data_IF_372018967624
#
_entry.id   IF_372018967624
#
_cell.length_a   1.000
_cell.length_b   1.000
_cell.length_c   1.000
_cell.angle_alpha   90.00
_cell.angle_beta   90.00
_cell.angle_gamma   90.00
#
_symmetry.space_group_name_H-M   'P 1'
#
loop_
_entity.id
_entity.type
_entity.pdbx_description
1 polymer ?
#
# COMPACT_ATOMS: atom_id res chain seq x y z
N UNK A 1 49.94 30.12 -41.70
CA UNK A 1 50.55 31.22 -40.98
C UNK A 1 49.72 32.29 -40.69
N UNK A 2 49.21 32.61 -39.51
CA UNK A 2 48.37 34.07 -39.05
C UNK A 2 47.42 34.18 -39.83
N UNK A 3 46.14 34.96 -38.73
CA UNK A 3 45.60 35.70 -38.06
C UNK A 3 44.85 36.42 -39.16
N UNK A 4 43.61 36.62 -38.23
CA UNK A 4 42.98 36.95 -37.46
C UNK A 4 42.81 38.57 -38.05
N UNK A 5 41.00 39.05 -38.24
CA UNK A 5 40.21 39.75 -36.95
C UNK A 5 39.42 40.53 -38.09
N UNK A 6 38.29 40.38 -38.11
CA UNK A 6 37.09 41.17 -38.11
C UNK A 6 36.87 42.37 -37.44
N UNK A 7 37.05 43.94 -38.21
CA UNK A 7 36.45 44.94 -37.41
C UNK A 7 35.31 44.89 -37.80
N UNK A 8 35.42 45.78 -36.47
CA UNK A 8 33.76 46.80 -36.30
C UNK A 8 32.65 47.11 -36.28
N UNK A 9 32.01 47.26 -35.45
CA UNK A 9 30.24 47.43 -34.94
C UNK A 9 30.31 49.23 -35.86
N UNK A 10 29.44 49.15 -36.75
CA UNK A 10 28.06 50.56 -36.06
C UNK A 10 26.70 50.08 -37.11
N UNK A 11 26.36 50.28 -36.36
CA UNK A 11 24.83 50.66 -36.06
C UNK A 11 23.97 51.15 -37.79
N UNK A 12 22.85 50.49 -37.79
CA UNK A 12 21.58 51.24 -37.71
C UNK A 12 20.47 50.29 -39.20
N UNK A 13 19.19 50.45 -38.16
CA UNK A 13 17.85 49.80 -39.01
C UNK A 13 17.30 48.32 -38.97
N UNK A 14 16.21 48.86 -37.93
CA UNK A 14 14.74 48.96 -38.17
C UNK A 14 14.28 48.49 -39.09
N UNK A 15 13.06 47.61 -38.17
CA UNK A 15 11.79 47.19 -39.09
C UNK A 15 11.76 45.53 -39.29
N UNK A 16 11.52 45.02 -38.74
CA UNK A 16 9.92 43.61 -38.42
C UNK A 16 9.76 43.29 -37.82
N UNK A 17 8.86 42.41 -37.37
CA UNK A 17 8.05 41.83 -36.64
C UNK A 17 7.59 42.29 -35.49
N UNK A 18 6.83 43.16 -35.07
CA UNK A 18 5.63 43.19 -34.27
C UNK A 18 4.35 42.07 -35.27
N UNK A 19 5.06 40.67 -34.65
CA UNK A 19 3.32 40.14 -34.68
C UNK A 19 3.18 38.61 -34.19
N UNK A 20 2.34 37.65 -33.56
CA UNK A 20 2.42 36.47 -32.99
C UNK A 20 2.85 36.06 -31.56
N UNK A 21 2.18 37.58 -30.66
CA UNK A 21 1.83 36.49 -28.76
C UNK A 21 0.93 37.78 -27.95
N UNK A 22 -0.28 37.66 -29.03
CA UNK A 22 -1.47 38.08 -28.28
C UNK A 22 -2.86 37.20 -27.99
N UNK A 23 -2.84 35.91 -27.72
CA UNK A 23 -3.76 35.26 -27.74
C UNK A 23 -4.34 34.27 -26.48
N UNK A 24 -3.68 34.52 -25.73
CA UNK A 24 -3.66 34.02 -23.87
C UNK A 24 -4.04 34.62 -22.99
N UNK A 25 -4.96 35.96 -22.88
CA UNK A 25 -5.00 37.00 -22.15
C UNK A 25 -6.49 37.06 -21.91
N UNK A 26 -7.57 35.82 -21.92
CA UNK A 26 -9.01 36.10 -22.38
C UNK A 26 -9.58 34.96 -21.73
N UNK A 27 -9.05 34.66 -20.04
CA UNK A 27 -9.83 34.21 -18.90
C UNK A 27 -8.93 33.85 -17.93
N UNK A 28 -9.01 35.12 -17.18
CA UNK A 28 -8.36 36.05 -15.70
C UNK A 28 -9.63 36.13 -15.36
N UNK A 29 -10.71 35.76 -14.45
CA UNK A 29 -11.35 36.26 -13.55
C UNK A 29 -11.27 37.84 -13.02
N UNK A 30 -12.09 38.50 -13.72
CA UNK A 30 -11.51 39.81 -13.17
C UNK A 30 -12.16 39.98 -11.47
N UNK A 31 -11.02 39.96 -10.71
CA UNK A 31 -11.74 40.09 -9.46
C UNK A 31 -11.86 41.68 -9.18
N UNK A 32 -13.11 41.98 -9.30
CA UNK A 32 -13.93 43.40 -8.92
C UNK A 32 -13.55 43.70 -7.08
N UNK A 33 -12.49 44.68 -7.02
CA UNK A 33 -12.60 45.04 -5.99
C UNK A 33 -13.66 46.15 -5.36
N UNK A 34 -14.69 45.97 -5.63
CA UNK A 34 -15.67 47.21 -5.12
C UNK A 34 -16.14 46.40 -3.46
N UNK A 35 -15.85 47.23 -2.60
CA UNK A 35 -16.39 47.13 -1.79
C UNK A 35 -17.63 47.52 -1.67
N UNK A 36 -18.42 46.29 -1.30
CA UNK A 36 -19.75 46.79 -1.13
C UNK A 36 -20.59 47.64 0.00
N UNK A 37 -20.85 48.73 -0.52
CA UNK A 37 -21.36 49.85 0.20
C UNK A 37 -23.07 49.15 0.59
N UNK A 38 -23.56 49.51 1.43
CA UNK A 38 -24.83 49.31 1.69
C UNK A 38 -26.25 50.29 1.50
N UNK A 39 -27.18 50.14 1.07
CA UNK A 39 -28.15 51.94 1.02
C UNK A 39 -28.27 52.54 1.80
N UNK A 40 -27.60 52.58 2.77
CA UNK A 40 -27.64 53.50 3.99
C UNK A 40 -26.12 54.14 4.41
N UNK A 41 -24.98 53.78 2.73
CA UNK A 41 -23.61 54.20 3.16
C UNK A 41 -22.13 53.75 3.67
N UNK A 42 -23.07 52.80 4.79
CA UNK A 42 -22.17 51.95 5.41
C UNK A 42 -21.18 50.99 4.68
N UNK A 43 -19.66 50.61 5.24
CA UNK A 43 -19.25 49.41 4.25
C UNK A 43 -19.13 48.05 4.93
N UNK A 44 -19.16 47.28 4.21
CA UNK A 44 -19.44 46.37 4.75
C UNK A 44 -17.92 45.78 5.29
N UNK A 45 -17.42 45.02 6.35
CA UNK A 45 -16.07 44.63 5.75
C UNK A 45 -15.46 43.71 5.29
N UNK A 46 -15.01 43.45 4.26
CA UNK A 46 -14.25 42.44 3.45
C UNK A 46 -13.99 41.34 3.73
N UNK A 47 -13.60 40.93 5.17
CA UNK A 47 -13.18 39.93 6.04
C UNK A 47 -11.71 39.92 5.70
N UNK A 48 -11.17 40.32 4.55
CA UNK A 48 -9.45 40.33 4.55
C UNK A 48 -8.72 40.23 5.46
N UNK A 49 -9.04 41.09 6.55
CA UNK A 49 -7.84 40.78 7.97
C UNK A 49 -8.31 40.07 8.59
N UNK A 50 -9.88 39.39 8.75
CA UNK A 50 -10.04 38.24 9.18
C UNK A 50 -9.61 36.74 8.87
N UNK A 51 -9.86 36.39 7.22
CA UNK A 51 -8.79 35.77 6.60
C UNK A 51 -7.75 36.09 6.62
N UNK A 52 -6.86 36.93 6.73
CA UNK A 52 -5.16 37.12 6.69
C UNK A 52 -5.10 36.78 7.87
N UNK A 53 -5.38 37.01 9.40
CA UNK A 53 -5.25 36.72 10.85
C UNK A 53 -5.39 35.16 10.83
N UNK A 54 -6.38 34.05 9.87
CA UNK A 54 -6.96 33.13 9.72
C UNK A 54 -5.72 31.80 9.40
N UNK A 55 -5.09 32.89 8.39
CA UNK A 55 -3.98 32.63 7.26
C UNK A 55 -2.66 32.27 8.24
N UNK A 56 -2.45 33.20 9.05
CA UNK A 56 -1.28 33.43 9.71
C UNK A 56 -0.89 32.50 10.93
N UNK A 57 -2.02 32.36 11.46
CA UNK A 57 -2.71 31.36 12.93
C UNK A 57 -2.33 30.04 12.13
N UNK A 58 -2.70 29.38 10.97
CA UNK A 58 -2.71 28.44 10.31
C UNK A 58 -1.56 27.93 10.55
N UNK A 59 -0.73 29.03 9.34
CA UNK A 59 0.62 28.46 8.90
C UNK A 59 1.53 28.44 10.50
N UNK A 60 1.23 29.02 11.40
CA UNK A 60 1.85 28.97 12.98
C UNK A 60 1.66 27.51 13.09
N UNK A 61 0.33 27.02 13.12
CA UNK A 61 -0.45 25.86 13.82
C UNK A 61 0.49 24.63 13.07
N UNK A 62 0.73 24.57 11.88
CA UNK A 62 1.08 23.93 10.61
C UNK A 62 2.73 23.62 11.40
N UNK A 63 3.43 24.64 11.15
CA UNK A 63 4.67 24.41 11.49
C UNK A 63 4.72 24.24 13.07
N UNK A 64 4.25 24.53 14.09
CA UNK A 64 4.26 23.85 15.27
C UNK A 64 4.14 22.02 15.41
N UNK A 65 2.83 21.93 14.72
CA UNK A 65 2.05 20.67 14.17
C UNK A 65 3.78 19.76 13.28
N UNK A 66 4.50 20.38 12.34
CA UNK A 66 5.44 19.83 11.79
C UNK A 66 6.82 19.31 12.88
N UNK A 67 7.12 20.66 13.62
CA UNK A 67 8.11 20.37 14.63
C UNK A 67 7.89 18.98 15.47
N UNK A 68 6.53 19.09 16.31
CA UNK A 68 6.37 18.47 17.15
C UNK A 68 6.35 16.86 16.49
N UNK A 69 6.39 16.47 14.84
CA UNK A 69 6.44 15.31 14.66
C UNK A 69 8.01 15.20 14.51
N UNK A 70 8.82 16.32 13.90
CA UNK A 70 10.10 16.16 14.05
C UNK A 70 10.84 15.99 15.40
N UNK A 71 10.56 16.03 16.80
CA UNK A 71 10.95 15.88 17.54
C UNK A 71 10.36 14.52 17.99
N UNK A 72 9.35 13.87 17.96
CA UNK A 72 8.76 12.44 17.81
C UNK A 72 9.69 11.18 17.04
N UNK A 73 10.08 12.18 15.86
CA UNK A 73 10.88 10.97 14.99
C UNK A 73 12.69 11.00 15.76
N UNK A 74 13.21 12.17 16.24
CA UNK A 74 14.16 12.42 16.85
C UNK A 74 14.37 11.65 18.13
N UNK A 75 13.56 11.37 18.94
CA UNK A 75 13.20 10.58 20.15
C UNK A 75 13.27 9.39 19.69
N UNK A 76 12.24 8.85 19.03
CA UNK A 76 11.71 7.39 17.96
C UNK A 76 13.31 6.94 17.79
N UNK A 77 14.41 7.55 16.91
CA UNK A 77 15.47 7.39 16.54
C UNK A 77 16.09 7.17 17.51
N UNK A 78 16.64 8.01 18.29
CA UNK A 78 17.41 7.91 19.48
C UNK A 78 17.49 6.33 20.67
N UNK A 79 16.35 5.92 20.31
CA UNK A 79 16.02 4.56 21.24
C UNK A 79 15.74 3.16 20.50
N UNK A 80 15.92 3.73 18.87
CA UNK A 80 15.59 2.12 18.12
C UNK A 80 16.54 1.34 18.13
N UNK A 81 16.38 -0.03 18.48
CA UNK A 81 16.99 -1.26 17.39
C UNK A 81 17.22 -1.28 16.57
N UNK A 82 18.57 -1.92 15.91
CA UNK A 82 18.83 -1.53 13.72
C UNK A 82 17.26 -1.99 13.24
N UNK A 83 16.54 -2.86 13.26
CA UNK A 83 15.57 -3.24 12.61
C UNK A 83 14.21 -2.23 12.79
N UNK A 84 14.29 -1.74 13.83
CA UNK A 84 12.96 -0.82 14.35
C UNK A 84 13.54 0.70 13.25
N UNK A 85 14.57 1.22 13.90
CA UNK A 85 15.13 2.22 12.92
C UNK A 85 15.15 2.01 11.52
N UNK A 86 15.61 0.94 10.60
CA UNK A 86 15.22 0.89 9.06
C UNK A 86 13.72 1.06 8.93
N UNK A 87 12.74 0.50 10.08
CA UNK A 87 11.43 0.51 9.72
C UNK A 87 11.04 1.90 9.72
N UNK A 88 11.35 2.90 10.87
CA UNK A 88 11.00 4.20 11.00
C UNK A 88 11.60 4.80 9.72
N UNK A 89 12.90 4.87 9.16
CA UNK A 89 13.18 5.63 7.66
C UNK A 89 11.86 5.05 6.92
N UNK A 90 11.60 3.74 6.71
CA UNK A 90 10.66 3.48 5.52
C UNK A 90 9.26 4.16 5.38
N UNK A 91 9.32 4.57 7.27
CA UNK A 91 7.94 4.77 7.50
C UNK A 91 6.91 3.84 7.84
N UNK A 92 7.32 2.81 7.84
CA UNK A 92 6.58 1.63 8.26
C UNK A 92 6.12 1.15 9.62
N UNK A 93 5.35 0.72 9.77
CA UNK A 93 4.84 0.11 11.26
C UNK A 93 5.78 -1.29 11.70
N UNK A 94 6.44 -1.72 12.47
CA UNK A 94 6.66 -2.88 12.79
C UNK A 94 6.61 -3.53 14.02
N UNK A 95 6.57 -4.87 14.35
CA UNK A 95 6.51 -5.17 15.20
C UNK A 95 7.60 -5.14 16.20
N UNK A 96 7.77 -5.12 17.74
CA UNK A 96 8.57 -4.47 18.95
C UNK A 96 8.46 -2.89 18.64
N UNK A 97 7.64 -1.87 17.82
CA UNK A 97 7.83 -1.01 18.08
C UNK A 97 7.63 -0.43 19.50
N UNK A 98 7.91 0.43 20.28
CA UNK A 98 7.15 1.26 21.32
C UNK A 98 6.07 2.23 21.03
N UNK A 99 5.13 3.54 22.28
CA UNK A 99 4.43 4.13 21.02
C UNK A 99 4.90 5.29 20.41
N UNK A 100 5.93 6.01 21.04
CA UNK A 100 6.38 7.06 20.19
C UNK A 100 7.06 6.55 18.80
N UNK A 101 7.81 5.30 18.46
CA UNK A 101 7.92 4.70 17.28
C UNK A 101 7.04 4.29 16.65
N UNK A 102 5.84 3.85 16.82
CA UNK A 102 4.40 4.17 15.87
C UNK A 102 4.31 5.41 15.47
N UNK A 103 4.27 6.43 16.38
CA UNK A 103 3.83 7.67 16.24
C UNK A 103 4.89 8.45 14.78
N UNK A 104 6.02 8.36 15.12
CA UNK A 104 7.39 8.23 14.05
C UNK A 104 7.31 7.83 12.67
N UNK A 105 7.21 6.29 13.07
CA UNK A 105 6.45 5.56 11.60
C UNK A 105 4.98 6.23 10.52
N UNK A 106 4.17 6.93 11.37
CA UNK A 106 2.90 7.16 10.82
C UNK A 106 3.22 8.33 10.09
N UNK A 107 4.32 9.26 10.68
CA UNK A 107 4.36 10.63 11.00
C UNK A 107 3.33 11.33 11.53
N UNK A 108 2.56 10.81 12.38
CA UNK A 108 1.92 11.25 13.63
C UNK A 108 2.19 11.67 14.82
N UNK A 109 0.79 12.81 15.48
CA UNK A 109 1.35 12.67 16.97
C UNK A 109 0.01 11.75 17.73
N UNK A 110 -0.36 12.12 19.01
CA UNK A 110 -1.06 11.48 20.16
C UNK A 110 -2.63 12.40 19.81
N UNK A 111 -2.41 13.20 18.92
CA UNK A 111 -4.12 13.83 18.73
C UNK A 111 -4.28 12.94 17.25
N UNK A 112 -3.81 12.14 16.71
CA UNK A 112 -3.89 11.26 15.56
C UNK A 112 -4.66 9.74 15.80
N UNK A 113 -4.50 9.81 17.56
CA UNK A 113 -4.87 8.69 17.99
C UNK A 113 -5.95 8.38 19.45
N UNK A 114 -6.43 7.63 18.88
CA UNK A 114 -7.29 6.88 20.67
C UNK A 114 -7.18 5.86 21.17
N UNK A 115 -6.54 6.05 22.32
CA UNK A 115 -5.65 4.95 23.01
C UNK A 115 -6.91 4.50 24.51
N UNK A 116 -6.78 2.94 24.73
CA UNK A 116 -7.48 2.30 25.28
C UNK A 116 -6.52 1.19 25.91
N UNK A 117 -6.40 1.77 27.53
CA UNK A 117 -4.94 1.14 27.94
C UNK A 117 -5.84 -0.17 29.23
N UNK A 118 -5.51 -1.39 29.15
CA UNK A 118 -5.44 -2.11 30.61
C UNK A 118 -4.59 -3.40 30.77
N UNK A 119 -4.49 -2.63 32.10
CA UNK A 119 -2.76 -3.34 32.45
C UNK A 119 -1.64 -2.65 32.06
N UNK A 120 -0.91 -4.05 31.60
CA UNK A 120 0.40 -3.69 30.97
C UNK A 120 0.10 -3.55 29.04
N UNK A 121 -1.05 -3.84 28.81
CA UNK A 121 -1.60 -3.61 27.25
C UNK A 121 -1.91 -2.36 27.10
N UNK A 122 -2.18 -1.79 26.01
CA UNK A 122 -3.13 -0.80 25.27
C UNK A 122 -3.38 -0.62 23.79
N UNK A 123 -4.45 -0.61 23.18
CA UNK A 123 -4.65 -0.44 22.18
C UNK A 123 -4.92 1.32 21.62
N UNK A 124 -4.08 1.50 20.81
CA UNK A 124 -4.16 3.00 19.40
C UNK A 124 -4.97 2.34 18.53
N UNK A 125 -6.21 3.16 18.44
CA UNK A 125 -7.12 3.37 17.16
C UNK A 125 -7.09 4.55 16.34
N UNK A 126 -7.46 4.88 14.97
CA UNK A 126 -7.52 6.29 14.68
C UNK A 126 -8.20 6.71 15.28
N UNK A 127 -8.18 8.15 15.84
CA UNK A 127 -9.39 8.93 16.29
C UNK A 127 -10.54 9.59 15.12
N UNK A 128 -9.73 9.78 14.23
CA UNK A 128 -10.86 10.13 13.06
C UNK A 128 -10.74 8.99 11.38
N UNK A 129 -12.04 8.33 11.68
CA UNK A 129 -11.70 7.54 9.98
C UNK A 129 -11.62 7.94 8.87
N UNK A 130 -11.99 9.49 8.88
CA UNK A 130 -11.73 9.89 7.25
C UNK A 130 -10.21 10.56 6.84
N UNK A 131 -9.34 10.60 8.46
CA UNK A 131 -8.05 10.91 8.33
C UNK A 131 -7.28 9.83 9.04
N UNK A 132 -7.28 8.56 8.47
CA UNK A 132 -7.02 7.57 9.87
C UNK A 132 -5.15 8.06 8.99
N UNK A 133 -4.50 7.88 10.66
CA UNK A 133 -3.01 7.05 10.26
C UNK A 133 -2.59 6.09 9.27
N UNK A 134 -1.57 6.58 8.77
CA UNK A 134 -0.77 5.52 7.61
C UNK A 134 0.35 5.69 8.16
N UNK A 135 1.04 4.76 7.11
CA UNK A 135 2.38 4.60 7.17
C UNK A 135 2.37 4.44 5.42
N UNK A 136 3.99 4.18 4.79
CA UNK A 136 4.25 3.41 3.62
C UNK A 136 3.30 2.41 3.22
N UNK A 137 2.73 1.72 4.19
CA UNK A 137 1.83 -0.07 3.09
C UNK A 137 0.22 0.36 3.17
N UNK A 138 -0.07 1.70 4.03
CA UNK A 138 -1.58 2.04 4.00
C UNK A 138 -2.32 2.23 5.27
N UNK A 139 -3.25 2.69 5.24
CA UNK A 139 -4.22 3.32 6.23
C UNK A 139 -4.05 2.12 7.73
N UNK A 140 -3.93 2.75 9.08
CA UNK A 140 -3.80 1.22 10.02
C UNK A 140 -5.30 1.49 10.45
N UNK A 141 -5.91 0.36 10.84
CA UNK A 141 -6.68 0.03 11.75
C UNK A 141 -6.92 0.22 13.12
N UNK A 142 -5.81 -0.28 13.55
CA UNK A 142 -5.18 -0.58 15.04
C UNK A 142 -4.00 -1.11 15.37
N UNK A 143 -3.08 -0.25 16.30
CA UNK A 143 -1.96 -0.94 16.98
C UNK A 143 -2.03 -1.61 18.07
N UNK A 144 -1.86 -2.91 18.40
CA UNK A 144 -2.12 -3.20 19.90
C UNK A 144 -0.61 -3.38 20.61
N UNK A 145 0.07 -2.91 21.91
CA UNK A 145 1.06 -2.62 22.57
C UNK A 145 0.66 -3.67 23.64
N UNK A 146 1.99 -4.56 24.11
CA UNK A 146 1.98 -5.11 25.24
C UNK A 146 3.50 -5.15 25.90
N UNK A 147 3.54 -4.62 27.03
CA UNK A 147 4.59 -4.58 28.34
C UNK A 147 5.49 -3.36 27.03
N UNK A 148 5.11 -2.64 26.24
CA UNK A 148 5.61 -1.15 25.86
C UNK A 148 6.13 -1.76 24.29
N UNK A 149 5.52 -2.61 23.30
CA UNK A 149 6.14 -3.41 22.11
C UNK A 149 4.79 -3.72 21.81
N UNK A 150 5.04 -3.11 19.82
CA UNK A 150 3.86 -3.73 19.10
C UNK A 150 4.06 -5.42 19.04
N UNK A 151 2.53 -5.62 19.56
CA UNK A 151 2.68 -7.20 19.37
C UNK A 151 1.88 -7.66 18.17
N UNK A 152 1.17 -6.90 17.55
CA UNK A 152 0.18 -6.61 16.10
C UNK A 152 -0.02 -5.85 16.00
N UNK A 153 -0.65 -5.38 14.84
CA UNK A 153 -0.99 -4.60 14.61
C UNK A 153 -2.36 -4.41 13.41
N UNK A 154 -3.15 -3.65 12.59
CA UNK A 154 -3.52 -3.97 11.23
C UNK A 154 -3.77 -3.19 10.33
N UNK A 155 -4.07 -3.09 9.32
CA UNK A 155 -4.47 -2.09 7.89
C UNK A 155 -6.03 -2.92 7.61
N UNK A 156 -7.02 -1.60 7.54
CA UNK A 156 -7.70 -1.41 6.80
C UNK A 156 -7.42 -1.24 5.28
N UNK A 157 -8.23 -2.27 4.60
CA UNK A 157 -8.05 -2.75 3.28
C UNK A 157 -9.65 -2.41 2.59
N UNK A 158 -9.75 -2.12 1.06
CA UNK A 158 -10.75 -2.30 0.80
C UNK A 158 -11.93 -4.02 1.05
N UNK A 159 -11.21 -5.01 1.09
CA UNK A 159 -12.09 -6.46 1.64
C UNK A 159 -12.12 -6.33 3.05
N UNK A 160 -11.57 -5.46 3.66
CA UNK A 160 -11.68 -5.46 5.31
C UNK A 160 -11.08 -5.30 5.84
N UNK A 161 -9.88 -5.92 6.66
CA UNK A 161 -8.83 -6.39 8.02
C UNK A 161 -8.01 -6.74 8.21
N UNK A 162 -6.98 -6.31 7.61
CA UNK A 162 -5.51 -7.33 7.45
C UNK A 162 -5.01 -7.42 8.87
N UNK A 163 -4.92 -7.92 9.72
CA UNK A 163 -4.03 -8.28 11.08
C UNK A 163 -2.60 -8.89 10.59
N UNK A 164 -1.52 -8.04 10.90
CA UNK A 164 0.09 -8.20 10.93
C UNK A 164 0.30 -8.74 12.26
N UNK A 165 0.86 -10.28 12.82
CA UNK A 165 1.20 -10.86 13.68
C UNK A 165 2.32 -11.14 14.04
N UNK A 166 3.17 -11.20 12.33
CA UNK A 166 4.79 -11.60 12.44
C UNK A 166 5.74 -10.91 11.68
N UNK A 167 6.35 -10.69 11.46
CA UNK A 167 7.70 -10.08 10.58
C UNK A 167 7.42 -10.36 9.44
N UNK A 168 7.06 -11.56 8.86
CA UNK A 168 6.79 -11.86 7.65
C UNK A 168 5.69 -11.84 6.38
N UNK A 169 4.98 -10.82 7.62
CA UNK A 169 3.58 -10.25 7.09
C UNK A 169 3.71 -8.96 6.64
N UNK A 170 4.56 -8.43 7.32
CA UNK A 170 4.61 -6.55 7.19
C UNK A 170 4.93 -6.45 5.70
N UNK A 171 5.99 -7.41 5.36
CA UNK A 171 6.50 -6.86 3.89
C UNK A 171 5.11 -7.02 2.47
N UNK A 172 5.74 -6.40 1.71
CA UNK A 172 4.72 -6.43 0.37
C UNK A 172 4.55 -7.73 -0.26
N UNK A 173 5.64 -9.31 -0.20
CA UNK A 173 5.28 -10.34 0.05
C UNK A 173 4.74 -11.13 0.89
N UNK A 174 4.18 -10.91 2.03
CA UNK A 174 3.86 -11.22 3.24
C UNK A 174 2.37 -10.45 3.16
N UNK A 175 1.93 -9.38 2.31
CA UNK A 175 1.08 -8.98 2.00
C UNK A 175 0.97 -9.94 1.00
N UNK A 176 1.18 -10.25 0.00
CA UNK A 176 0.65 -10.93 -0.94
C UNK A 176 0.39 -12.31 -0.54
N UNK A 177 0.99 -12.86 -0.04
CA UNK A 177 0.88 -14.11 0.42
C UNK A 177 -0.20 -14.61 1.39
N UNK A 178 -0.78 -13.28 1.75
CA UNK A 178 -2.03 -13.05 3.13
C UNK A 178 -3.10 -12.61 2.14
N UNK A 179 -2.83 -12.27 1.11
CA UNK A 179 -4.14 -11.61 0.09
C UNK A 179 -4.41 -12.99 -0.53
N UNK A 180 -2.96 -14.01 -1.03
CA UNK A 180 -3.30 -15.42 -1.69
C UNK A 180 -3.85 -16.47 -1.06
N UNK A 181 -3.49 -16.24 0.51
CA UNK A 181 -4.20 -16.96 1.38
C UNK A 181 -5.85 -17.32 1.45
N UNK A 182 -6.42 -15.44 1.63
CA UNK A 182 -7.75 -15.39 1.44
C UNK A 182 -8.30 -15.64 0.48
N UNK A 183 -7.98 -15.84 -0.93
CA UNK A 183 -8.75 -16.45 -1.92
C UNK A 183 -8.34 -17.40 -2.19
N UNK A 184 -7.45 -18.51 -1.69
CA UNK A 184 -7.53 -19.60 -1.39
C UNK A 184 -8.74 -20.56 -0.60
N UNK A 185 -8.53 -19.71 0.72
CA UNK A 185 -9.87 -20.16 1.33
C UNK A 185 -11.52 -19.82 0.74
N UNK A 186 -11.65 -18.85 0.05
CA UNK A 186 -12.62 -18.17 -1.20
C UNK A 186 -12.83 -19.09 -1.81
N UNK A 187 -11.84 -19.07 -2.73
CA UNK A 187 -11.77 -20.90 -3.54
C UNK A 187 -12.49 -22.16 -2.89
N UNK A 188 -11.59 -22.41 -1.80
CA UNK A 188 -12.63 -23.93 -1.04
C UNK A 188 -13.98 -23.79 -1.00
N UNK A 189 -14.32 -22.73 -0.37
CA UNK A 189 -15.82 -22.38 -0.25
C UNK A 189 -16.34 -22.75 -1.59
N UNK A 190 -16.47 -21.97 -2.38
CA UNK A 190 -16.57 -22.00 -4.06
C UNK A 190 -16.57 -23.65 -4.50
N UNK A 191 -15.39 -24.30 -4.35
CA UNK A 191 -15.38 -25.68 -4.67
C UNK A 191 -16.51 -26.47 -3.99
N UNK A 192 -16.77 -26.09 -2.61
CA UNK A 192 -17.41 -27.14 -1.69
C UNK A 192 -18.71 -26.71 -1.98
N UNK A 193 -19.36 -25.73 -2.39
CA UNK A 193 -20.67 -25.55 -2.64
C UNK A 193 -20.80 -26.14 -4.40
N UNK A 194 -19.60 -26.87 -5.09
CA UNK A 194 -20.27 -26.47 -6.44
C UNK A 194 -20.02 -25.71 -7.35
N UNK A 195 -19.77 -24.15 -7.10
CA UNK A 195 -19.20 -23.15 -7.64
C UNK A 195 -17.96 -23.09 -8.10
N UNK A 196 -18.11 -24.04 -9.59
CA UNK A 196 -16.67 -24.19 -10.49
C UNK A 196 -15.93 -23.53 -10.84
N UNK A 197 -16.15 -22.73 -11.39
CA UNK A 197 -16.03 -21.42 -12.23
C UNK A 197 -15.64 -20.52 -11.04
N UNK A 198 -16.24 -19.91 -10.44
CA UNK A 198 -15.97 -19.04 -8.65
C UNK A 198 -14.81 -19.39 -8.39
N UNK A 199 -14.49 -20.73 -8.02
CA UNK A 199 -13.49 -21.46 -7.28
C UNK A 199 -12.20 -21.17 -8.25
N UNK A 200 -12.46 -21.29 -9.82
CA UNK A 200 -10.79 -21.22 -10.40
C UNK A 200 -10.76 -19.46 -10.48
N UNK A 201 -11.46 -18.98 -10.96
CA UNK A 201 -11.28 -17.23 -10.28
C UNK A 201 -10.40 -17.11 -8.98
N UNK A 202 -10.73 -17.51 -8.00
CA UNK A 202 -10.61 -17.18 -7.05
C UNK A 202 -8.83 -17.85 -6.81
N UNK A 203 -8.33 -18.89 -7.29
CA UNK A 203 -7.42 -19.41 -7.31
C UNK A 203 -6.53 -19.15 -8.71
N UNK A 204 -6.82 -18.80 -9.99
CA UNK A 204 -5.90 -17.94 -10.81
C UNK A 204 -5.64 -16.64 -10.07
N UNK A 205 -6.44 -16.04 -9.12
CA UNK A 205 -5.75 -14.39 -8.71
C UNK A 205 -5.23 -14.84 -7.59
N UNK A 206 -4.91 -15.93 -6.89
CA UNK A 206 -3.96 -16.76 -5.65
C UNK A 206 -2.90 -16.96 -6.63
N UNK A 207 -2.40 -17.87 -7.77
CA UNK A 207 -1.41 -17.98 -8.51
C UNK A 207 -0.63 -16.85 -8.58
N UNK A 208 -1.17 -15.19 -8.92
CA UNK A 208 -0.72 -14.19 -9.32
C UNK A 208 0.33 -13.44 -8.16
N UNK A 209 -0.56 -13.98 -7.17
CA UNK A 209 0.16 -13.74 -5.78
C UNK A 209 0.98 -14.20 -5.09
N UNK A 210 0.96 -15.73 -5.24
CA UNK A 210 1.98 -16.63 -4.82
C UNK A 210 2.29 -17.68 -5.96
N UNK A 211 3.11 -17.22 -7.11
CA UNK A 211 3.53 -17.85 -7.98
C UNK A 211 4.36 -18.64 -7.38
N UNK A 212 4.75 -19.29 -6.14
CA UNK A 212 6.20 -20.45 -5.71
C UNK A 212 4.92 -20.97 -4.94
N UNK A 213 3.76 -20.85 -4.82
CA UNK A 213 2.73 -22.13 -4.09
C UNK A 213 2.39 -23.58 -4.96
N UNK A 214 2.65 -24.81 -5.06
CA UNK A 214 2.24 -25.47 -5.66
C UNK A 214 0.94 -25.97 -5.40
N UNK A 215 0.61 -26.25 -4.20
CA UNK A 215 -0.44 -26.71 -3.79
C UNK A 215 -1.88 -25.84 -4.57
N UNK A 216 -1.37 -24.65 -5.49
CA UNK A 216 -2.66 -23.53 -5.90
C UNK A 216 -3.08 -24.06 -7.02
N UNK A 217 -2.25 -24.62 -7.74
CA UNK A 217 -1.77 -25.82 -9.19
C UNK A 217 -2.82 -26.92 -8.84
N UNK A 218 -2.06 -27.47 -7.91
CA UNK A 218 -2.87 -28.88 -7.57
C UNK A 218 -4.58 -28.70 -7.28
N UNK A 219 -4.73 -27.16 -6.52
CA UNK A 219 -6.68 -27.07 -6.50
C UNK A 219 -7.12 -26.59 -8.02
N UNK A 220 -6.20 -26.17 -8.65
CA UNK A 220 -6.71 -25.62 -9.25
C UNK A 220 -7.27 -26.87 -10.38
N UNK A 221 -6.08 -27.80 -10.52
CA UNK A 221 -6.18 -29.12 -11.35
C UNK A 221 -7.46 -30.01 -10.92
N UNK A 222 -7.41 -30.46 -9.18
CA UNK A 222 -8.71 -30.91 -9.10
C UNK A 222 -10.11 -30.20 -9.72
N UNK A 223 -10.23 -28.79 -9.37
CA UNK A 223 -11.34 -28.33 -9.60
C UNK A 223 -11.94 -28.29 -10.82
N UNK A 224 -10.67 -27.75 -12.12
CA UNK A 224 -10.63 -28.38 -13.58
C UNK A 224 -11.18 -29.90 -14.05
N UNK A 225 -11.18 -30.84 -13.03
CA UNK A 225 -11.26 -32.61 -12.90
C UNK A 225 -12.75 -32.27 -12.92
N UNK A 226 -13.14 -31.91 -11.44
CA UNK A 226 -14.25 -31.60 -11.49
C UNK A 226 -15.44 -31.11 -12.01
N UNK A 227 -14.87 -30.03 -13.26
CA UNK A 227 -15.77 -29.71 -13.93
C UNK A 227 -15.61 -29.79 -15.42
N UNK A 228 -15.16 -31.40 -15.78
CA UNK A 228 -15.02 -32.17 -16.77
C UNK A 228 -14.36 -31.58 -17.81
N UNK A 229 -13.34 -30.90 -17.37
CA UNK A 229 -12.49 -30.37 -18.18
C UNK A 229 -11.07 -31.40 -18.40
N UNK A 230 -10.79 -32.27 -18.89
CA UNK A 230 -10.12 -33.09 -18.51
C UNK A 230 -8.13 -32.44 -19.12
N UNK A 231 -8.27 -32.10 -20.32
CA UNK A 231 -7.24 -31.68 -20.75
C UNK A 231 -6.50 -30.81 -19.62
N UNK A 232 -7.20 -29.35 -19.25
CA UNK A 232 -6.78 -28.24 -18.60
C UNK A 232 -5.98 -29.10 -17.38
N UNK A 233 -7.25 -30.27 -16.55
CA UNK A 233 -6.32 -30.20 -15.83
C UNK A 233 -5.30 -31.15 -15.44
N UNK A 234 -5.63 -32.06 -16.74
CA UNK A 234 -4.02 -32.83 -17.08
C UNK A 234 -3.12 -31.89 -16.53
N UNK A 235 -2.57 -31.08 -17.73
CA UNK A 235 -1.52 -29.95 -17.68
C UNK A 235 -1.47 -29.01 -16.21
N UNK A 236 -2.57 -29.14 -15.64
CA UNK A 236 -1.93 -28.60 -14.03
C UNK A 236 -1.88 -29.64 -13.45
N UNK A 237 -1.98 -30.65 -13.48
CA UNK A 237 -1.69 -32.00 -12.55
C UNK A 237 -0.03 -31.97 -12.91
N UNK A 238 0.02 -31.77 -13.96
CA UNK A 238 1.43 -32.02 -14.93
C UNK A 238 2.93 -30.77 -14.21
N UNK A 239 2.06 -29.52 -13.99
CA UNK A 239 2.32 -28.35 -14.15
C UNK A 239 2.83 -28.15 -12.11
N UNK A 240 2.09 -28.83 -11.55
CA UNK A 240 2.29 -29.09 -10.40
C UNK A 240 2.93 -29.96 -9.60
N UNK A 241 3.47 -31.43 -10.12
CA UNK A 241 4.36 -31.81 -10.39
C UNK A 241 5.54 -31.37 -11.02
N UNK A 242 5.64 -31.14 -11.43
CA UNK A 242 7.12 -29.85 -12.38
C UNK A 242 7.44 -29.13 -11.14
N UNK A 243 6.76 -28.24 -11.05
CA UNK A 243 7.44 -27.05 -9.87
C UNK A 243 8.00 -27.99 -8.42
N UNK A 244 7.02 -28.86 -7.60
CA UNK A 244 7.43 -30.00 -7.07
C UNK A 244 8.82 -30.28 -7.30
N UNK A 245 9.17 -31.03 -8.27
CA UNK A 245 10.68 -31.23 -8.95
C UNK A 245 11.39 -30.05 -8.63
N UNK A 246 11.35 -28.74 -9.26
CA UNK A 246 11.93 -27.71 -8.87
C UNK A 246 12.39 -27.47 -7.61
N UNK A 247 11.49 -27.06 -6.88
CA UNK A 247 11.68 -26.63 -5.42
C UNK A 247 12.55 -28.14 -4.52
N UNK A 248 12.31 -29.36 -4.81
CA UNK A 248 13.27 -30.32 -4.13
C UNK A 248 14.33 -30.06 -4.74
N UNK A 249 14.47 -29.65 -5.94
CA UNK A 249 16.17 -29.33 -6.53
C UNK A 249 16.80 -28.11 -5.56
N UNK A 250 16.43 -27.23 -5.16
CA UNK A 250 16.09 -26.10 -4.09
C UNK A 250 16.70 -26.59 -2.89
N UNK A 251 15.46 -27.41 -1.91
CA UNK A 251 15.13 -27.83 -0.62
C UNK A 251 15.13 -29.09 -0.21
N UNK A 252 16.14 -29.53 0.67
CA UNK A 252 15.78 -31.16 1.12
C UNK A 252 15.53 -31.14 2.62
N UNK A 253 13.68 -31.34 2.58
CA UNK A 253 13.59 -31.04 3.99
C UNK A 253 12.12 -30.91 4.32
N UNK A 254 10.77 -31.93 4.54
CA UNK A 254 9.79 -31.52 5.83
C UNK A 254 8.48 -30.89 4.75
N UNK A 255 9.18 -29.94 4.01
CA UNK A 255 7.85 -29.47 3.09
C UNK A 255 7.12 -31.07 2.24
N UNK A 256 8.07 -31.90 1.95
CA UNK A 256 7.20 -33.40 1.11
C UNK A 256 6.23 -33.87 2.14
N UNK A 257 5.75 -34.08 3.24
CA UNK A 257 5.61 -34.85 4.36
C UNK A 257 3.40 -34.77 3.81
N UNK A 258 3.84 -33.01 3.76
CA UNK A 258 2.03 -32.23 3.78
C UNK A 258 1.87 -32.67 2.69
N UNK A 259 2.82 -33.08 1.07
CA UNK A 259 2.39 -33.22 0.10
C UNK A 259 2.17 -34.67 -0.95
N UNK A 260 2.65 -35.49 0.13
CA UNK A 260 2.75 -36.86 -0.59
C UNK A 260 1.59 -37.39 -0.94
N UNK A 261 -0.03 -37.28 -0.33
CA UNK A 261 -1.10 -37.18 -0.70
C UNK A 261 -1.40 -36.65 -2.17
N UNK A 262 -1.16 -35.48 -2.05
CA UNK A 262 -1.14 -34.56 -3.31
C UNK A 262 -0.62 -35.15 -4.77
N UNK A 263 0.23 -35.21 -4.45
CA UNK A 263 1.74 -36.39 -5.11
C UNK A 263 1.25 -37.71 -5.82
N UNK A 264 0.64 -38.48 -4.93
CA UNK A 264 0.44 -39.45 -5.61
C UNK A 264 -1.31 -39.59 -6.27
N UNK A 265 -2.28 -38.66 -5.66
CA UNK A 265 -3.03 -38.48 -6.50
C UNK A 265 -3.50 -37.85 -7.46
N UNK A 266 -2.05 -37.13 -7.75
CA UNK A 266 -1.96 -36.32 -9.20
C UNK A 266 -1.36 -37.37 -9.81
N UNK A 267 -0.80 -38.14 -9.49
CA UNK A 267 -0.05 -39.14 -10.59
C UNK A 267 -1.19 -40.15 -11.05
N UNK A 268 -1.88 -40.36 -10.01
CA UNK A 268 -2.68 -41.24 -10.22
C UNK A 268 -3.40 -41.07 -11.35
N UNK A 269 -4.22 -39.21 -11.15
CA UNK A 269 -4.97 -39.21 -12.37
C UNK A 269 -4.56 -38.48 -13.08
N UNK A 270 -3.57 -38.19 -13.68
CA UNK A 270 -2.87 -38.37 -15.04
C UNK A 270 -3.17 -39.62 -15.85
N UNK A 271 -2.58 -40.42 -15.22
CA UNK A 271 -2.83 -42.20 -15.82
C UNK A 271 -3.94 -42.20 -16.52
N UNK A 272 -4.86 -41.79 -15.44
CA UNK A 272 -6.35 -42.01 -15.69
C UNK A 272 -6.96 -41.17 -17.09
N UNK A 273 -6.20 -39.60 -16.84
CA UNK A 273 -6.85 -38.80 -17.81
C UNK A 273 -6.52 -39.10 -19.23
N UNK A 274 -5.13 -39.63 -18.98
CA UNK A 274 -4.54 -40.42 -20.47
C UNK A 274 -4.81 -41.66 -21.31
N UNK A 275 -5.83 -42.45 -20.13
CA UNK A 275 -6.26 -43.32 -20.73
C UNK A 275 -7.97 -42.92 -21.23
N UNK A 276 -8.18 -42.07 -20.72
CA UNK A 276 -9.75 -41.43 -21.13
C UNK A 276 -9.62 -40.71 -22.78
N UNK A 277 -8.74 -40.36 -23.03
CA UNK A 277 -8.39 -39.91 -24.73
C UNK A 277 -8.24 -41.06 -25.68
#
# INVERSE_FOLDING_TARGET
MNKSRMHTSRYAGLVSLLACFAAFGACAPKHIHEEPILQNGDRVDDGSATVYEASVQAEADHQRAAADREAIAAEALSTCAPEVCDAIVRQEVWLGMNEVQVMAATGTTEHAWSVRRAGGSFVMTPRDTHMPPSDAVGNLAMVQLADNSVQRYAYRESQGVRVVTSPEQASTEGRATAMAETLIQEGDRFAAVGDLDAALDRYDRASILAPDDPLIDYRIATVLDKALRPIEAQVQYELFLHRLDLERIEAQGDADAKLAEAIALAQQRIVVLERSR
#
